data_IF_025999717158
#
_entry.id   IF_025999717158
#
_cell.length_a   1.000
_cell.length_b   1.000
_cell.length_c   1.000
_cell.angle_alpha   90.00
_cell.angle_beta   90.00
_cell.angle_gamma   90.00
#
_symmetry.space_group_name_H-M   'P 1'
#
loop_
_entity.id
_entity.type
_entity.pdbx_description
1 polymer ?
#
# COMPACT_ATOMS: atom_id res chain seq x y z
N UNK A 1 -51.30 -47.93 -14.85
CA UNK A 1 -51.12 -47.18 -13.65
C UNK A 1 -49.90 -47.10 -13.18
N UNK A 2 -49.18 -47.84 -13.47
CA UNK A 2 -46.90 -47.06 -12.70
C UNK A 2 -46.87 -46.75 -13.54
N UNK A 3 -46.99 -46.03 -14.57
CA UNK A 3 -46.03 -45.02 -15.44
C UNK A 3 -46.74 -43.68 -15.17
N UNK A 4 -47.46 -43.69 -14.29
CA UNK A 4 -47.85 -42.12 -13.62
C UNK A 4 -47.67 -41.69 -12.44
N UNK A 5 -46.75 -42.80 -11.66
CA UNK A 5 -46.25 -43.03 -10.60
C UNK A 5 -44.43 -42.32 -11.28
N UNK A 6 -44.27 -43.15 -12.07
CA UNK A 6 -42.90 -42.80 -12.63
C UNK A 6 -42.80 -40.95 -12.91
N UNK A 7 -43.91 -40.77 -13.88
CA UNK A 7 -43.75 -39.40 -14.45
C UNK A 7 -44.05 -38.29 -13.38
N UNK A 8 -44.49 -39.00 -12.24
CA UNK A 8 -44.55 -37.87 -10.72
C UNK A 8 -43.66 -38.09 -10.04
N UNK A 9 -42.79 -38.89 -10.48
CA UNK A 9 -41.33 -38.84 -9.30
C UNK A 9 -40.34 -37.93 -10.26
N UNK A 10 -40.55 -38.35 -11.52
CA UNK A 10 -39.92 -37.12 -12.31
C UNK A 10 -40.17 -35.66 -12.22
N UNK A 11 -41.44 -35.41 -12.02
CA UNK A 11 -41.41 -33.85 -11.90
C UNK A 11 -41.02 -33.13 -10.94
N UNK A 12 -40.65 -34.09 -9.64
CA UNK A 12 -40.10 -33.69 -8.17
C UNK A 12 -38.54 -33.44 -8.36
N UNK A 13 -38.01 -34.26 -9.10
CA UNK A 13 -36.00 -34.11 -9.45
C UNK A 13 -35.96 -32.90 -9.97
N UNK A 14 -36.87 -32.05 -10.55
CA UNK A 14 -36.83 -31.04 -11.43
C UNK A 14 -36.26 -29.50 -10.54
N UNK A 15 -36.93 -29.96 -9.23
CA UNK A 15 -37.15 -28.53 -8.25
C UNK A 15 -36.24 -28.95 -6.84
N UNK A 16 -35.34 -29.67 -7.01
CA UNK A 16 -34.43 -29.79 -6.34
C UNK A 16 -33.63 -28.86 -6.51
N UNK A 17 -33.62 -27.75 -5.77
CA UNK A 17 -32.86 -26.83 -6.18
C UNK A 17 -31.39 -26.79 -6.49
N UNK A 18 -30.82 -26.11 -7.51
CA UNK A 18 -29.48 -25.71 -7.43
C UNK A 18 -29.54 -24.66 -6.06
N UNK A 19 -28.50 -24.81 -4.45
CA UNK A 19 -28.71 -24.30 -3.90
C UNK A 19 -27.04 -23.46 -4.51
N UNK A 20 -27.23 -22.28 -5.48
CA UNK A 20 -26.13 -21.50 -5.31
C UNK A 20 -25.54 -21.20 -4.11
N UNK A 21 -24.84 -21.73 -3.77
CA UNK A 21 -23.42 -21.07 -2.61
C UNK A 21 -23.18 -19.71 -2.92
N UNK A 22 -24.24 -18.35 -2.50
CA UNK A 22 -23.97 -16.95 -2.83
C UNK A 22 -23.40 -16.68 -1.70
N UNK A 23 -22.27 -15.99 -1.62
CA UNK A 23 -21.57 -15.48 -0.56
C UNK A 23 -20.57 -14.08 -1.23
N UNK A 24 -20.25 -13.34 -0.44
CA UNK A 24 -19.52 -11.79 -0.74
C UNK A 24 -17.85 -12.40 0.25
N UNK A 25 -16.85 -11.95 -0.42
CA UNK A 25 -15.74 -12.49 0.03
C UNK A 25 -15.17 -10.76 -0.13
N UNK A 26 -14.56 -9.92 1.36
CA UNK A 26 -14.41 -8.90 1.56
C UNK A 26 -12.68 -8.76 1.87
N UNK A 27 -12.20 -8.28 0.62
CA UNK A 27 -10.56 -8.32 0.68
C UNK A 27 -10.54 -6.67 1.55
N UNK A 28 -9.17 -6.72 2.18
CA UNK A 28 -8.63 -5.72 2.52
C UNK A 28 -7.11 -5.96 2.61
N UNK A 29 -6.77 -5.17 1.68
CA UNK A 29 -5.33 -4.98 0.87
C UNK A 29 -5.00 -3.72 1.68
N UNK A 30 -3.94 -3.66 2.65
CA UNK A 30 -2.92 -2.64 2.65
C UNK A 30 -1.83 -2.42 1.93
N UNK A 31 -1.65 -1.62 0.77
CA UNK A 31 -0.30 -0.97 0.34
C UNK A 31 0.38 -0.12 1.06
N UNK A 32 1.60 -0.69 1.43
CA UNK A 32 2.71 0.03 1.96
C UNK A 32 3.30 0.45 0.54
N UNK A 33 3.89 2.28 0.57
CA UNK A 33 4.43 2.68 -0.37
C UNK A 33 6.15 2.42 0.69
N UNK A 34 6.75 1.86 -0.86
CA UNK A 34 8.15 1.64 -0.71
C UNK A 34 9.08 3.09 -0.81
N UNK A 35 9.79 3.17 -0.07
CA UNK A 35 11.35 4.76 -0.02
C UNK A 35 12.09 4.16 -0.62
N UNK A 36 12.90 4.62 -1.84
CA UNK A 36 14.31 4.11 -2.02
C UNK A 36 15.10 5.23 -1.83
N UNK A 37 15.50 5.08 -0.94
CA UNK A 37 17.26 5.71 -0.54
C UNK A 37 18.37 5.46 -1.08
N UNK A 38 18.90 6.22 -1.85
CA UNK A 38 20.33 6.13 -2.67
C UNK A 38 21.22 6.98 -1.92
N UNK A 39 21.84 6.14 -1.39
CA UNK A 39 22.96 5.98 -0.28
C UNK A 39 24.10 6.95 -1.09
N UNK A 40 24.24 6.99 -2.35
CA UNK A 40 25.44 6.38 -3.06
C UNK A 40 25.22 8.43 -3.32
N UNK A 41 24.04 9.15 -2.98
CA UNK A 41 23.88 11.06 -2.93
C UNK A 41 23.75 11.26 -1.78
N UNK A 42 25.04 11.59 -0.55
CA UNK A 42 24.63 12.21 0.44
C UNK A 42 23.79 13.34 0.74
N UNK A 43 23.66 13.92 -0.47
CA UNK A 43 23.48 15.22 -0.67
C UNK A 43 21.88 15.38 -0.91
N UNK A 44 21.32 13.85 -1.22
CA UNK A 44 20.09 13.90 -1.78
C UNK A 44 19.31 14.22 -0.70
N UNK A 45 18.44 15.46 -0.16
CA UNK A 45 17.86 15.78 0.57
C UNK A 45 15.94 15.26 0.24
N UNK A 46 16.19 14.42 -0.91
CA UNK A 46 15.03 14.13 -1.23
C UNK A 46 14.84 12.97 -1.53
N UNK A 47 13.70 11.83 0.00
CA UNK A 47 13.70 10.34 -0.23
C UNK A 47 12.36 10.39 -0.96
N UNK A 48 12.10 9.79 -2.41
CA UNK A 48 11.09 10.00 -2.87
C UNK A 48 10.25 8.55 -2.37
N UNK A 49 9.14 8.48 -1.53
CA UNK A 49 8.37 7.67 -1.24
C UNK A 49 7.09 7.71 -2.14
N UNK A 50 6.96 6.59 -2.35
CA UNK A 50 5.91 6.21 -3.17
C UNK A 50 6.13 6.87 -4.86
N UNK A 51 5.78 6.51 -6.20
CA UNK A 51 5.98 7.52 -7.56
C UNK A 51 5.16 8.64 -6.76
N UNK A 52 5.11 9.42 -5.77
CA UNK A 52 3.78 10.78 -5.79
C UNK A 52 4.95 11.78 -5.46
N UNK A 53 4.92 12.66 -5.91
CA UNK A 53 5.21 13.83 -5.94
C UNK A 53 4.18 14.54 -4.85
N UNK A 54 4.36 14.11 -3.47
CA UNK A 54 4.57 14.93 -1.97
C UNK A 54 5.38 15.78 -2.15
N UNK A 55 4.72 17.09 -1.55
CA UNK A 55 5.68 17.89 -1.86
C UNK A 55 6.29 18.30 -0.79
N UNK A 56 7.61 17.84 -0.90
CA UNK A 56 8.73 16.96 -0.12
C UNK A 56 9.51 18.58 0.64
N UNK A 57 9.40 19.12 2.14
CA UNK A 57 9.82 20.37 2.12
C UNK A 57 11.41 20.65 1.77
N UNK A 58 11.65 21.31 1.23
CA UNK A 58 13.10 22.40 1.18
C UNK A 58 13.99 22.02 2.48
N UNK A 59 15.31 21.22 2.41
CA UNK A 59 16.00 20.79 3.56
C UNK A 59 17.15 21.67 2.92
N UNK A 60 17.60 23.09 3.80
CA UNK A 60 18.78 23.65 3.60
C UNK A 60 19.36 23.20 4.48
N UNK A 61 21.46 22.49 4.66
CA UNK A 61 22.19 22.73 5.45
C UNK A 61 23.22 23.91 5.16
N UNK A 62 23.44 24.57 6.41
CA UNK A 62 24.60 25.30 6.24
C UNK A 62 25.47 25.29 7.62
N UNK A 63 26.75 25.07 7.38
CA UNK A 63 27.59 24.85 8.11
C UNK A 63 27.75 26.72 9.15
N UNK A 64 27.30 26.87 9.79
CA UNK A 64 27.47 27.73 11.20
C UNK A 64 28.77 28.03 11.94
N UNK A 65 29.77 26.54 12.24
CA UNK A 65 30.61 27.15 12.90
C UNK A 65 31.08 25.34 12.74
N UNK A 66 33.12 25.91 13.01
CA UNK A 66 33.73 23.98 12.90
C UNK A 66 35.04 24.45 13.56
N UNK A 67 34.68 24.16 14.76
CA UNK A 67 35.59 24.17 15.96
C UNK A 67 36.86 23.20 14.98
N UNK A 68 37.90 24.15 15.01
CA UNK A 68 39.37 24.02 14.28
C UNK A 68 40.14 22.92 15.26
N UNK A 69 39.77 22.78 16.50
CA UNK A 69 40.29 21.95 18.37
C UNK A 69 39.30 20.61 18.45
N UNK A 70 38.46 20.84 18.23
CA UNK A 70 37.76 19.77 18.14
C UNK A 70 36.54 19.28 17.07
N UNK A 71 36.78 19.38 16.36
CA UNK A 71 36.65 18.89 14.91
C UNK A 71 35.19 18.88 14.84
N UNK A 72 34.36 19.59 15.72
CA UNK A 72 33.11 20.13 15.68
C UNK A 72 32.36 20.63 14.92
N UNK A 73 31.50 20.15 14.22
CA UNK A 73 30.23 21.12 13.10
C UNK A 73 29.50 21.37 13.88
N UNK A 74 28.69 23.24 13.80
CA UNK A 74 27.53 23.19 13.96
C UNK A 74 27.02 23.98 12.48
N UNK A 75 25.97 23.02 12.48
CA UNK A 75 24.86 23.21 11.47
C UNK A 75 23.74 23.75 11.75
N UNK A 76 23.44 24.62 10.43
CA UNK A 76 21.66 24.93 10.55
C UNK A 76 21.03 24.78 9.73
N UNK A 77 20.22 23.69 10.58
CA UNK A 77 19.32 22.81 9.54
C UNK A 77 18.08 23.54 9.52
N UNK A 78 17.49 24.37 8.09
CA UNK A 78 16.23 24.80 7.81
C UNK A 78 15.26 23.73 7.12
N UNK A 79 13.97 23.95 7.77
CA UNK A 79 13.02 22.88 6.76
C UNK A 79 11.95 24.06 6.06
N UNK A 80 11.28 24.05 5.10
CA UNK A 80 10.63 25.12 4.12
C UNK A 80 9.10 24.31 3.95
N UNK A 81 8.51 24.22 4.08
CA UNK A 81 6.84 23.96 3.79
C UNK A 81 5.90 24.83 2.51
#
# INVERSE_FOLDING_TARGET
MKTVYLALGLMITGHAYAASITGSIGVSLVIYSECSIDGNNPSAHTIPCAKRTETQPKITHNLLKRDAKTGRQENLVTVEW
#
